data_IF_702380663588
#
_entry.id   IF_702380663588
#
_cell.length_a   1.000
_cell.length_b   1.000
_cell.length_c   1.000
_cell.angle_alpha   90.00
_cell.angle_beta   90.00
_cell.angle_gamma   90.00
#
_symmetry.space_group_name_H-M   'P 1'
#
loop_
_entity.id
_entity.type
_entity.pdbx_description
1 polymer ?
#
# COMPACT_ATOMS: atom_id res chain seq x y z
N UNK A 1 10.31 23.58 9.86
CA UNK A 1 10.74 22.53 10.05
C UNK A 1 11.43 21.50 8.53
N UNK A 2 12.42 20.51 8.40
CA UNK A 2 12.05 19.71 7.10
C UNK A 2 11.07 18.75 7.26
N UNK A 3 10.69 18.85 6.29
CA UNK A 3 9.52 17.94 6.11
C UNK A 3 9.52 16.36 6.53
N UNK A 4 8.90 15.64 7.41
CA UNK A 4 9.18 14.41 7.91
C UNK A 4 8.26 13.54 6.88
N UNK A 5 8.57 13.19 6.04
CA UNK A 5 7.66 12.19 5.33
C UNK A 5 7.51 11.10 5.24
N UNK A 6 8.59 10.43 6.21
CA UNK A 6 8.28 8.85 6.55
C UNK A 6 7.62 8.86 7.69
N UNK A 7 7.59 10.07 8.53
CA UNK A 7 6.67 10.21 9.77
C UNK A 7 5.06 10.15 9.63
N UNK A 8 5.38 10.95 8.66
CA UNK A 8 4.02 11.43 7.81
C UNK A 8 3.17 10.27 7.13
N UNK A 9 3.60 9.50 6.53
CA UNK A 9 3.23 8.52 5.30
C UNK A 9 2.92 7.33 6.22
N UNK A 10 3.47 6.73 7.11
CA UNK A 10 3.05 6.04 8.22
C UNK A 10 2.06 5.87 9.22
N UNK A 11 2.06 7.04 9.81
CA UNK A 11 1.07 7.97 10.47
C UNK A 11 -0.24 7.66 9.77
N UNK A 12 -0.52 8.61 8.92
CA UNK A 12 -1.69 8.55 7.82
C UNK A 12 -2.08 7.35 7.28
N UNK A 13 -1.53 6.45 6.73
CA UNK A 13 -1.86 4.88 6.73
C UNK A 13 -2.22 4.18 7.77
N UNK A 14 -2.09 4.51 9.24
CA UNK A 14 -2.32 3.61 10.08
C UNK A 14 -3.79 4.22 10.49
N UNK A 15 -3.79 5.79 10.31
CA UNK A 15 -5.22 6.78 10.61
C UNK A 15 -6.27 6.15 9.92
N UNK A 16 -5.81 6.09 8.45
CA UNK A 16 -6.59 5.56 7.32
C UNK A 16 -7.11 4.20 7.48
N UNK A 17 -6.39 3.60 7.53
CA UNK A 17 -6.78 2.00 8.10
C UNK A 17 -7.80 2.08 9.67
N UNK A 18 -7.57 2.48 10.61
CA UNK A 18 -8.45 3.07 11.54
C UNK A 18 -9.40 3.44 11.40
N UNK A 19 -9.44 4.24 10.63
CA UNK A 19 -11.40 5.01 10.28
C UNK A 19 -11.68 4.44 9.00
N UNK A 20 -11.18 3.82 8.36
CA UNK A 20 -12.20 2.78 7.40
C UNK A 20 -12.23 1.48 7.74
N UNK A 21 -11.47 1.01 8.84
CA UNK A 21 -12.12 -0.46 9.29
C UNK A 21 -13.40 -0.56 9.86
N UNK A 22 -14.39 0.53 10.57
CA UNK A 22 -15.70 0.46 10.96
C UNK A 22 -16.54 0.47 9.80
N UNK A 23 -16.34 0.54 8.47
CA UNK A 23 -16.88 1.23 7.39
C UNK A 23 -16.56 -0.05 6.12
N UNK A 24 -15.65 -1.00 6.88
CA UNK A 24 -15.24 -2.26 5.37
C UNK A 24 -16.83 -2.99 5.43
N UNK A 25 -16.78 -3.52 4.37
CA UNK A 25 -17.67 -4.03 4.08
C UNK A 25 -19.43 -3.60 4.55
N UNK A 26 -19.57 -2.45 4.34
CA UNK A 26 -20.50 -1.63 4.08
C UNK A 26 -20.57 -1.07 3.02
N UNK A 27 -21.91 -0.42 2.21
CA UNK A 27 -22.20 0.58 1.54
C UNK A 27 -21.90 1.70 1.88
N UNK A 28 -21.95 3.00 0.95
CA UNK A 28 -22.30 4.48 1.30
C UNK A 28 -23.17 4.59 2.37
N UNK A 29 -24.90 4.36 1.73
CA UNK A 29 -25.76 4.61 2.84
C UNK A 29 -25.94 4.26 4.06
N UNK A 30 -25.35 3.07 4.04
CA UNK A 30 -25.30 2.49 5.60
C UNK A 30 -23.91 2.82 6.15
N UNK A 31 -22.90 2.98 5.93
CA UNK A 31 -21.50 4.04 6.16
C UNK A 31 -22.47 5.43 6.45
N UNK A 32 -23.24 6.03 6.13
CA UNK A 32 -23.67 7.57 6.11
C UNK A 32 -24.72 7.13 7.59
N UNK A 33 -25.52 6.27 7.42
CA UNK A 33 -26.29 5.98 8.31
C UNK A 33 -25.60 5.49 10.31
N UNK A 34 -24.64 4.66 9.63
CA UNK A 34 -23.79 4.60 11.09
C UNK A 34 -22.83 5.29 11.54
N UNK A 35 -22.49 6.05 10.61
CA UNK A 35 -21.19 7.45 10.74
C UNK A 35 -21.30 8.31 11.24
N UNK A 36 -22.48 8.69 10.74
CA UNK A 36 -23.29 9.99 9.77
C UNK A 36 -22.46 10.75 9.27
N UNK A 37 -22.66 12.30 8.41
CA UNK A 37 -21.97 13.25 7.29
C UNK A 37 -20.73 12.26 7.28
N UNK A 38 -20.12 12.06 6.19
CA UNK A 38 -18.25 11.30 5.80
C UNK A 38 -17.82 12.69 6.46
N UNK A 39 -18.05 14.12 5.93
CA UNK A 39 -16.93 15.30 6.19
C UNK A 39 -17.40 15.27 8.04
N UNK A 40 -17.76 14.71 8.40
CA UNK A 40 -17.94 15.09 10.13
C UNK A 40 -17.05 13.54 11.34
N UNK A 41 -17.09 12.38 9.91
CA UNK A 41 -16.35 11.23 10.34
C UNK A 41 -15.35 11.60 11.10
N UNK A 42 -15.46 10.84 12.33
CA UNK A 42 -14.01 11.37 13.50
C UNK A 42 -13.55 9.75 13.90
N UNK A 43 -12.00 10.15 13.87
CA UNK A 43 -11.28 8.56 14.67
C UNK A 43 -12.25 8.16 15.27
N UNK A 44 -12.48 6.66 15.77
CA UNK A 44 -12.63 6.00 16.06
C UNK A 44 -11.96 5.88 17.65
N UNK A 45 -13.10 5.47 18.65
CA UNK A 45 -12.13 5.38 20.28
C UNK A 45 -12.26 3.50 20.33
N UNK A 46 -11.53 3.32 20.79
CA UNK A 46 -10.34 2.90 20.36
C UNK A 46 -10.13 3.38 18.80
N UNK A 47 -8.68 3.68 18.57
CA UNK A 47 -8.22 3.88 17.24
C UNK A 47 -7.90 2.52 16.69
N UNK A 48 -8.32 1.59 16.66
CA UNK A 48 -8.00 0.39 16.32
C UNK A 48 -7.66 0.32 14.58
N UNK A 49 -6.44 -0.42 14.71
CA UNK A 49 -6.05 -1.06 12.97
C UNK A 49 -6.54 -2.37 12.87
N UNK A 50 -6.08 -2.49 11.28
CA UNK A 50 -6.33 -3.79 10.72
C UNK A 50 -5.07 -4.47 10.46
N UNK A 51 -4.85 -5.18 9.81
CA UNK A 51 -3.78 -6.12 8.53
C UNK A 51 -2.97 -5.22 7.90
N UNK A 52 -3.44 -4.34 7.29
CA UNK A 52 -2.97 -3.24 6.29
C UNK A 52 -1.90 -2.31 7.46
N UNK A 53 -2.28 -2.12 8.96
CA UNK A 53 -0.74 -1.21 9.23
C UNK A 53 -0.15 -2.20 10.08
N UNK A 54 -0.69 -3.62 10.49
CA UNK A 54 -0.07 -4.93 10.97
C UNK A 54 1.31 -4.93 9.77
N UNK A 55 0.56 -5.80 8.72
CA UNK A 55 1.38 -5.83 7.53
C UNK A 55 2.15 -5.16 7.60
N UNK A 56 2.23 -3.83 7.37
CA UNK A 56 3.45 -2.75 7.42
C UNK A 56 4.39 -2.75 8.10
N UNK A 57 4.05 -2.78 9.30
CA UNK A 57 4.94 -2.58 10.60
C UNK A 57 5.63 -3.94 10.28
N UNK A 58 5.11 -5.54 9.91
CA UNK A 58 5.80 -6.37 10.08
C UNK A 58 6.76 -6.46 8.53
N UNK A 59 6.46 -5.97 7.15
CA UNK A 59 7.31 -5.28 6.24
C UNK A 59 8.52 -4.47 6.71
N UNK A 60 8.47 -3.29 7.31
CA UNK A 60 9.08 -2.21 7.75
C UNK A 60 10.19 -2.68 9.08
N UNK A 61 9.58 -3.97 10.22
CA UNK A 61 10.70 -4.70 10.94
C UNK A 61 11.91 -5.25 10.09
N UNK A 62 11.00 -5.86 8.99
CA UNK A 62 11.70 -7.29 7.97
C UNK A 62 13.13 -6.27 7.11
N UNK A 63 12.27 -5.07 6.59
CA UNK A 63 13.11 -4.33 5.96
C UNK A 63 14.10 -3.48 6.75
N UNK A 64 14.12 -3.07 7.69
CA UNK A 64 15.51 -2.49 8.84
C UNK A 64 16.13 -3.73 9.16
N UNK A 65 15.42 -5.10 9.65
CA UNK A 65 16.80 -6.26 9.73
C UNK A 65 17.23 -6.34 8.31
N UNK A 66 16.93 -6.70 7.21
CA UNK A 66 17.37 -6.39 6.11
C UNK A 66 18.89 -5.23 5.67
N UNK A 67 18.42 -4.02 6.08
CA UNK A 67 19.36 -3.20 5.75
C UNK A 67 20.53 -2.81 6.95
N UNK A 68 20.27 -3.06 8.24
CA UNK A 68 20.95 -3.66 8.94
C UNK A 68 22.47 -4.35 9.36
N UNK A 69 22.25 -5.30 8.30
CA UNK A 69 23.13 -6.56 7.26
C UNK A 69 23.51 -5.92 6.27
N UNK A 70 23.65 -4.88 5.64
CA UNK A 70 24.18 -4.39 4.50
C UNK A 70 23.39 -3.71 3.60
N UNK A 71 23.41 -3.86 2.22
CA UNK A 71 22.93 -3.30 0.94
C UNK A 71 22.05 -4.10 0.72
N UNK A 72 20.47 -3.65 0.57
CA UNK A 72 19.29 -4.29 0.49
C UNK A 72 19.26 -4.59 -0.98
N UNK A 73 19.04 -6.42 -0.98
CA UNK A 73 19.07 -7.52 -2.19
C UNK A 73 18.06 -8.10 -1.46
N UNK A 74 17.76 -9.17 -2.78
CA UNK A 74 16.59 -10.37 -2.64
C UNK A 74 16.75 -11.34 -1.86
N UNK A 75 17.85 -11.64 -1.42
CA UNK A 75 18.80 -12.96 -0.31
C UNK A 75 18.01 -12.05 0.69
N UNK A 76 18.98 -10.94 1.07
CA UNK A 76 19.08 -10.39 2.06
C UNK A 76 17.63 -10.22 2.69
N UNK A 77 16.71 -10.05 1.62
CA UNK A 77 15.51 -9.30 2.02
C UNK A 77 14.22 -10.71 2.17
N UNK A 78 14.20 -11.51 1.90
CA UNK A 78 13.64 -12.75 1.77
C UNK A 78 13.35 -13.06 3.22
N UNK A 79 14.37 -13.45 4.04
CA UNK A 79 14.69 -14.22 5.00
C UNK A 79 14.17 -12.98 6.38
N UNK A 80 14.30 -11.81 6.43
CA UNK A 80 13.84 -11.15 7.41
C UNK A 80 12.32 -10.81 7.17
N UNK A 81 12.03 -10.55 5.99
CA UNK A 81 10.69 -10.18 5.91
C UNK A 81 9.85 -11.42 6.48
N UNK A 82 10.50 -12.59 5.74
CA UNK A 82 9.23 -13.93 5.80
C UNK A 82 9.27 -14.08 7.16
N UNK A 83 9.83 -13.84 7.98
CA UNK A 83 9.66 -13.98 9.78
C UNK A 83 8.74 -13.23 10.23
N UNK A 84 9.14 -11.96 9.67
CA UNK A 84 8.21 -10.99 10.08
C UNK A 84 6.68 -10.98 9.83
N UNK A 85 6.47 -11.44 8.32
CA UNK A 85 4.96 -12.27 8.16
C UNK A 85 4.81 -13.41 8.92
N UNK A 86 5.65 -14.42 8.96
CA UNK A 86 5.19 -15.65 9.62
C UNK A 86 4.79 -15.31 11.63
N UNK A 87 5.65 -14.49 12.09
CA UNK A 87 5.10 -13.77 13.28
C UNK A 87 3.84 -13.02 13.33
N UNK A 88 3.85 -11.79 12.13
CA UNK A 88 2.52 -11.57 12.19
C UNK A 88 1.27 -12.84 12.11
N UNK A 89 1.84 -13.49 11.13
CA UNK A 89 0.45 -14.43 11.21
C UNK A 89 0.02 -15.19 11.95
N UNK A 90 0.83 -15.46 13.08
CA UNK A 90 0.67 -16.65 14.70
C UNK A 90 0.25 -15.55 15.57
N UNK A 91 0.23 -14.30 15.25
CA UNK A 91 0.10 -13.16 16.34
C UNK A 91 -2.06 -13.57 16.61
N UNK A 92 -1.87 -13.44 17.72
CA UNK A 92 -3.16 -13.05 18.53
C UNK A 92 -3.79 -11.98 17.70
N UNK A 93 -3.33 -10.91 17.85
CA UNK A 93 -3.75 -9.86 17.66
C UNK A 93 -4.25 -9.73 15.86
N UNK A 94 -3.62 -10.48 15.22
CA UNK A 94 -3.76 -10.98 13.78
C UNK A 94 -5.56 -11.51 13.60
N UNK A 95 -6.85 -10.86 14.17
CA UNK A 95 -8.27 -11.01 13.98
C UNK A 95 -8.65 -10.20 13.63
N UNK A 96 -8.33 -9.27 12.82
CA UNK A 96 -8.89 -7.99 12.10
C UNK A 96 -8.57 -7.56 10.44
N UNK A 97 -9.86 -8.60 9.82
CA UNK A 97 -9.78 -8.17 8.99
C UNK A 97 -8.43 -9.18 7.76
N UNK A 98 -7.87 -10.13 7.90
CA UNK A 98 -6.79 -10.71 7.44
C UNK A 98 -7.28 -11.40 6.09
N UNK A 99 -6.72 -11.42 4.90
CA UNK A 99 -6.97 -11.56 3.74
C UNK A 99 -6.40 -13.08 3.42
N UNK A 100 -7.51 -13.45 3.20
CA UNK A 100 -7.22 -15.47 2.74
C UNK A 100 -5.61 -15.57 2.64
N UNK A 101 -5.71 -14.69 0.97
CA UNK A 101 -4.36 -15.00 0.28
C UNK A 101 -2.98 -14.48 1.39
N UNK A 102 -3.20 -13.70 2.34
CA UNK A 102 -1.51 -13.51 2.81
C UNK A 102 -2.01 -14.47 4.64
N UNK A 103 -2.83 -14.92 4.88
CA UNK A 103 -3.23 -15.69 5.58
C UNK A 103 -2.10 -17.23 5.09
N UNK A 104 -2.85 -17.85 3.66
CA UNK A 104 -2.39 -19.15 3.24
C UNK A 104 -0.71 -19.19 2.98
N UNK A 105 -0.39 -17.87 2.21
CA UNK A 105 0.63 -17.69 1.84
C UNK A 105 1.40 -17.98 3.10
N UNK A 106 1.36 -17.44 4.21
CA UNK A 106 1.83 -17.04 5.79
C UNK A 106 2.10 -18.15 6.28
N UNK A 107 0.97 -19.41 5.88
CA UNK A 107 1.56 -20.94 6.79
C UNK A 107 2.63 -21.16 5.67
N UNK A 108 2.42 -20.62 4.49
CA UNK A 108 3.17 -21.72 3.41
C UNK A 108 4.80 -21.32 3.62
N UNK A 109 4.96 -20.36 3.81
CA UNK A 109 6.02 -19.79 4.41
C UNK A 109 6.92 -20.18 5.46
N UNK A 110 6.20 -20.74 6.41
CA UNK A 110 6.63 -21.66 7.17
C UNK A 110 6.85 -23.17 6.78
N UNK A 111 6.46 -23.58 5.98
CA UNK A 111 6.75 -24.48 5.54
C UNK A 111 7.39 -25.24 4.18
N UNK A 112 7.73 -24.23 3.41
CA UNK A 112 8.43 -24.37 1.97
C UNK A 112 9.97 -23.72 2.42
N UNK A 113 10.96 -24.00 1.90
CA UNK A 113 11.96 -23.48 1.55
C UNK A 113 12.21 -22.00 0.48
N UNK A 114 11.59 -22.28 -0.41
CA UNK A 114 11.41 -21.47 -1.66
C UNK A 114 10.10 -21.12 -1.41
N UNK A 115 10.13 -19.74 -1.23
CA UNK A 115 9.38 -18.87 -1.09
C UNK A 115 8.17 -18.67 -2.43
N UNK A 116 8.91 -18.60 -3.34
CA UNK A 116 7.55 -19.03 -4.68
C UNK A 116 6.96 -19.50 -4.70
N UNK A 117 7.43 -21.21 -3.75
CA UNK A 117 6.09 -22.41 -3.47
C UNK A 117 5.00 -22.13 -2.80
N UNK A 118 5.27 -20.93 -2.20
CA UNK A 118 4.52 -20.33 -0.66
C UNK A 118 3.82 -18.82 -1.28
N UNK A 119 3.90 -18.49 -2.42
CA UNK A 119 2.98 -17.50 -3.30
C UNK A 119 1.91 -17.60 -3.99
N UNK A 120 0.78 -17.31 -3.81
CA UNK A 120 -0.50 -17.60 -4.71
C UNK A 120 -0.58 -16.85 -6.20
N UNK A 121 0.41 -17.27 -6.83
CA UNK A 121 0.41 -16.98 -8.40
C UNK A 121 -0.86 -16.18 -9.07
N UNK A 122 -1.64 -16.69 -8.67
CA UNK A 122 -3.28 -15.83 -8.97
C UNK A 122 -4.38 -15.31 -8.31
N UNK A 123 -3.57 -14.22 -7.28
CA UNK A 123 -3.86 -13.37 -6.45
C UNK A 123 -3.72 -12.42 -6.90
N UNK A 124 -4.31 -11.37 -6.77
CA UNK A 124 -3.99 -10.09 -7.17
C UNK A 124 -4.45 -9.32 -6.02
N UNK A 125 -5.03 -9.36 -4.79
CA UNK A 125 -5.59 -8.89 -4.09
C UNK A 125 -5.09 -7.96 -3.32
N UNK A 126 -5.46 -6.28 -2.68
CA UNK A 126 -5.21 -5.11 -2.11
C UNK A 126 -3.72 -5.69 -1.00
N UNK A 127 -4.17 -7.08 0.27
CA UNK A 127 -3.22 -7.19 0.79
C UNK A 127 -1.49 -7.04 -0.16
N UNK A 128 -1.43 -7.46 -0.92
CA UNK A 128 -0.02 -6.75 -1.44
C UNK A 128 0.17 -5.51 -1.36
N UNK A 129 -0.29 -4.68 -1.37
CA UNK A 129 -0.22 -3.21 -1.70
C UNK A 129 -0.46 -2.36 -0.74
N UNK A 130 -1.75 -2.38 -0.06
CA UNK A 130 -2.03 -1.97 1.32
C UNK A 130 -0.52 -1.72 2.41
N UNK A 131 0.06 -2.65 2.29
CA UNK A 131 1.64 -2.31 3.29
C UNK A 131 3.13 -2.01 2.29
N UNK A 132 2.60 -1.75 1.23
CA UNK A 132 3.95 -1.22 0.42
C UNK A 132 5.24 0.17 0.87
N UNK A 133 4.03 0.90 1.56
CA UNK A 133 4.55 2.31 1.70
C UNK A 133 5.82 2.25 2.21
N UNK A 134 6.40 1.75 3.34
CA UNK A 134 7.99 1.44 3.78
C UNK A 134 8.77 1.48 2.26
N UNK A 135 8.70 0.68 1.92
CA UNK A 135 9.64 0.81 0.29
C UNK A 135 9.91 2.58 -0.19
N UNK A 136 8.48 3.17 -0.75
CA UNK A 136 8.73 4.22 -1.00
C UNK A 136 9.88 5.10 -0.07
N UNK A 137 9.85 4.98 1.41
CA UNK A 137 10.10 5.65 2.06
C UNK A 137 11.48 5.55 2.80
N UNK A 138 12.05 4.52 2.63
CA UNK A 138 13.76 3.80 3.44
C UNK A 138 14.45 4.59 1.70
N UNK A 139 15.15 5.62 2.54
CA UNK A 139 16.22 6.48 1.88
C UNK A 139 17.32 5.44 1.18
N UNK A 140 18.10 6.22 0.30
CA UNK A 140 19.16 5.42 -0.54
C UNK A 140 19.27 3.78 -0.71
N UNK A 141 17.46 3.67 -1.77
CA UNK A 141 17.58 2.68 -2.19
C UNK A 141 17.28 3.34 -4.01
N UNK A 142 18.38 2.39 -5.01
CA UNK A 142 18.20 2.53 -6.35
C UNK A 142 16.73 2.26 -6.92
N UNK A 143 16.34 3.14 -7.80
CA UNK A 143 15.61 2.88 -8.65
C UNK A 143 15.05 1.32 -8.94
N UNK A 144 16.03 0.58 -9.51
CA UNK A 144 15.59 -1.34 -9.53
C UNK A 144 16.11 -1.58 -8.03
N UNK A 145 16.62 -1.19 -6.96
CA UNK A 145 16.15 -2.34 -5.30
C UNK A 145 14.80 -1.79 -5.21
N UNK A 146 14.24 -0.47 -5.23
CA UNK A 146 12.82 0.14 -4.67
C UNK A 146 12.12 -0.67 -5.79
N UNK A 147 11.94 -0.73 -6.86
CA UNK A 147 10.80 -1.80 -8.11
C UNK A 147 11.17 -3.60 -7.36
N UNK A 148 12.50 -3.78 -7.48
CA UNK A 148 12.69 -5.02 -7.01
C UNK A 148 11.95 -5.59 -5.71
N UNK A 149 12.19 -4.37 -4.52
CA UNK A 149 11.93 -4.74 -3.56
C UNK A 149 10.38 -5.08 -3.18
N UNK A 150 9.88 -3.77 -3.99
CA UNK A 150 8.57 -3.98 -3.64
C UNK A 150 7.86 -5.01 -4.74
N UNK A 151 8.11 -5.45 -5.70
CA UNK A 151 7.30 -6.78 -6.47
C UNK A 151 8.05 -7.87 -5.04
N UNK A 152 9.23 -7.85 -4.86
CA UNK A 152 9.33 -9.20 -4.24
C UNK A 152 8.54 -9.47 -2.47
N UNK A 153 8.16 -8.43 -2.22
CA UNK A 153 7.22 -8.30 -0.86
C UNK A 153 5.75 -8.37 -1.14
N UNK A 154 5.50 -8.52 -2.41
CA UNK A 154 4.18 -8.85 -3.02
C UNK A 154 4.36 -10.66 -3.11
N UNK A 155 5.22 -10.57 -3.77
CA UNK A 155 5.77 -12.04 -4.31
C UNK A 155 5.63 -13.17 -3.20
N UNK A 156 6.11 -12.77 -2.19
CA UNK A 156 5.58 -13.42 -0.62
C UNK A 156 5.08 -13.86 -0.73
N UNK A 157 3.63 -13.27 -1.10
CA UNK A 157 2.34 -13.67 -0.98
C UNK A 157 1.30 -13.55 -1.72
N UNK A 158 1.54 -12.69 -2.87
CA UNK A 158 0.36 -12.50 -4.15
C UNK A 158 1.40 -12.59 -5.37
N UNK A 159 1.59 -13.66 -6.20
CA UNK A 159 2.22 -13.90 -7.23
C UNK A 159 2.00 -13.19 -8.32
N UNK A 160 0.89 -12.69 -8.49
CA UNK A 160 -0.05 -13.03 -9.44
C UNK A 160 0.69 -11.07 -10.14
N UNK A 161 0.55 -10.68 -11.88
CA UNK A 161 1.53 -10.30 -12.01
C UNK A 161 0.95 -8.21 -12.07
N UNK A 162 0.51 -8.51 -11.83
CA UNK A 162 -0.68 -6.99 -11.47
C UNK A 162 -0.46 -6.95 -10.13
N UNK A 163 -0.30 -7.92 -9.12
CA UNK A 163 -0.17 -7.29 -7.98
C UNK A 163 1.40 -6.57 -7.40
N UNK A 164 2.20 -7.56 -8.55
CA UNK A 164 3.74 -6.94 -8.56
C UNK A 164 3.96 -5.23 -8.93
N UNK A 165 3.16 -5.46 -9.98
CA UNK A 165 2.96 -4.18 -10.58
C UNK A 165 2.50 -2.57 -10.01
N UNK A 166 1.41 -3.27 -9.25
CA UNK A 166 0.59 -2.24 -8.21
C UNK A 166 1.10 -1.85 -7.03
N UNK A 167 2.18 -2.67 -6.61
CA UNK A 167 3.36 -2.50 -5.43
C UNK A 167 4.40 -1.85 -6.10
N UNK A 168 5.02 -1.72 -6.81
CA UNK A 168 6.03 -1.02 -7.56
C UNK A 168 5.58 0.42 -7.61
N UNK A 169 4.43 0.51 -8.12
CA UNK A 169 3.74 1.61 -8.72
C UNK A 169 3.43 2.41 -7.57
N UNK A 170 2.97 2.07 -6.19
CA UNK A 170 2.31 2.47 -5.09
C UNK A 170 3.49 3.21 -4.29
N UNK A 171 4.85 2.10 -4.09
CA UNK A 171 6.23 2.47 -3.79
C UNK A 171 6.79 3.49 -4.50
N UNK A 172 6.84 4.12 -5.79
CA UNK A 172 7.26 4.13 -6.79
C UNK A 172 6.09 5.89 -6.03
N UNK A 173 4.86 5.94 -6.58
CA UNK A 173 4.19 7.12 -6.21
C UNK A 173 3.67 7.20 -4.78
N UNK A 174 4.56 6.74 -3.46
CA UNK A 174 5.27 7.28 -2.32
C UNK A 174 6.35 8.06 -2.17
N UNK A 175 7.18 7.77 -2.80
CA UNK A 175 8.06 8.29 -3.16
C UNK A 175 8.27 9.59 -3.64
N UNK A 176 7.65 9.79 -4.82
CA UNK A 176 7.59 11.00 -5.87
C UNK A 176 6.57 11.90 -4.93
N UNK A 177 6.07 11.68 -4.16
CA UNK A 177 5.31 12.37 -2.79
C UNK A 177 6.17 13.00 -1.82
N UNK A 178 6.92 12.03 -1.60
CA UNK A 178 7.93 12.39 -0.17
C UNK A 178 9.35 12.86 -0.79
N UNK A 179 9.60 13.30 -2.17
CA UNK A 179 10.24 13.53 -2.66
C UNK A 179 10.13 15.36 -3.21
N UNK A 180 8.45 15.55 -2.85
CA UNK A 180 7.80 16.33 -3.51
C UNK A 180 7.01 16.31 -4.79
N UNK A 181 7.01 15.99 -5.60
CA UNK A 181 6.64 15.92 -6.74
C UNK A 181 5.03 16.48 -6.51
N UNK A 182 4.93 17.61 -7.32
CA UNK A 182 3.13 18.19 -7.76
C UNK A 182 2.23 16.84 -7.72
N UNK A 183 1.48 17.46 -6.84
CA UNK A 183 0.23 16.23 -7.39
C UNK A 183 -0.56 16.25 -8.49
N UNK A 184 -0.69 17.39 -9.59
CA UNK A 184 -1.18 17.50 -10.74
C UNK A 184 -0.85 16.94 -11.49
N UNK A 185 0.42 16.51 -11.58
CA UNK A 185 1.61 15.76 -12.62
C UNK A 185 1.54 14.30 -12.07
N UNK A 186 1.37 14.02 -11.14
CA UNK A 186 1.42 12.91 -9.93
C UNK A 186 1.14 11.37 -11.58
N UNK A 187 -0.19 11.43 -12.12
CA UNK A 187 -0.57 10.57 -12.47
C UNK A 187 -0.20 10.58 -13.92
N UNK A 188 0.35 11.10 -14.77
CA UNK A 188 1.40 11.51 -15.57
C UNK A 188 2.63 10.91 -15.57
N UNK A 189 3.34 10.90 -14.31
CA UNK A 189 4.98 10.77 -14.10
C UNK A 189 4.59 8.59 -13.79
N UNK A 190 3.33 8.55 -12.91
CA UNK A 190 3.54 7.33 -12.56
C UNK A 190 2.86 6.58 -14.24
N UNK A 191 2.01 6.91 -15.42
CA UNK A 191 1.59 6.38 -16.55
C UNK A 191 3.35 6.19 -17.25
N UNK A 192 4.06 7.31 -16.90
CA UNK A 192 5.25 7.49 -17.92
C UNK A 192 6.27 5.99 -17.44
N UNK A 193 6.55 6.00 -15.99
CA UNK A 193 7.00 4.43 -15.23
C UNK A 193 6.43 3.59 -15.45
N UNK A 194 5.30 3.16 -15.56
CA UNK A 194 4.53 1.92 -16.06
C UNK A 194 4.53 1.80 -17.53
N UNK A 195 5.20 2.53 -18.87
CA UNK A 195 5.14 2.27 -19.90
C UNK A 195 6.28 2.37 -19.89
N UNK A 196 8.17 2.55 -19.32
CA UNK A 196 9.26 1.95 -19.31
C UNK A 196 9.26 0.93 -19.18
N UNK A 197 8.49 0.75 -17.90
CA UNK A 197 8.90 -1.05 -17.00
C UNK A 197 7.74 -1.85 -17.57
N UNK A 198 7.09 -1.27 -18.70
CA UNK A 198 6.04 -2.67 -18.45
C UNK A 198 6.38 -3.99 -19.00
N UNK A 199 7.81 -4.04 -19.77
CA UNK A 199 8.64 -5.36 -19.84
C UNK A 199 9.44 -5.91 -19.09
N UNK A 200 9.90 -5.33 -18.30
CA UNK A 200 10.87 -5.32 -17.54
C UNK A 200 10.61 -6.22 -16.19
N UNK A 201 11.17 -6.73 -16.26
CA UNK A 201 10.96 -8.24 -15.37
C UNK A 201 12.36 -8.58 -14.59
N UNK A 202 12.49 -8.24 -13.16
CA UNK A 202 13.49 -8.54 -12.19
C UNK A 202 13.57 -9.82 -11.91
N UNK A 203 14.49 -10.49 -13.14
CA UNK A 203 15.01 -11.77 -12.44
C UNK A 203 15.60 -11.98 -11.76
N UNK A 204 16.82 -10.91 -10.97
CA UNK A 204 17.09 -11.06 -9.47
C UNK A 204 16.17 -11.00 -8.68
N UNK A 205 15.58 -10.60 -8.20
CA UNK A 205 14.39 -10.25 -7.53
C UNK A 205 13.10 -11.69 -7.11
N UNK A 206 12.72 -11.65 -8.80
CA UNK A 206 11.80 -12.51 -8.49
C UNK A 206 11.73 -14.12 -9.02
N UNK A 207 13.30 -14.00 -9.57
CA UNK A 207 13.38 -15.42 -9.96
C UNK A 207 12.81 -16.15 -11.57
N UNK A 208 12.08 -17.41 -11.54
CA UNK A 208 11.33 -18.11 -12.18
C UNK A 208 9.46 -18.12 -11.29
N UNK A 209 9.49 -17.03 -10.88
CA UNK A 209 8.33 -16.96 -10.09
C UNK A 209 7.05 -17.25 -11.66
N UNK A 210 7.75 -16.20 -12.88
CA UNK A 210 6.49 -16.02 -14.57
C UNK A 210 6.58 -17.41 -14.89
N UNK A 211 7.73 -18.57 -14.26
CA UNK A 211 7.05 -20.09 -14.77
C UNK A 211 5.98 -20.44 -14.46
N UNK A 212 5.78 -20.35 -12.76
CA UNK A 212 4.65 -20.62 -12.49
C UNK A 212 3.46 -20.52 -12.70
N UNK A 213 3.37 -19.08 -13.50
CA UNK A 213 1.96 -18.79 -14.24
C UNK A 213 1.77 -19.21 -15.38
N UNK A 214 2.36 -19.77 -16.03
CA UNK A 214 2.17 -20.58 -17.67
C UNK A 214 2.37 -19.36 -18.36
N UNK A 215 2.73 -18.52 -17.97
CA UNK A 215 3.31 -17.21 -19.19
C UNK A 215 4.30 -18.26 -19.99
N UNK A 216 4.59 -17.59 -21.42
CA UNK A 216 5.30 -17.89 -22.48
C UNK A 216 6.32 -17.54 -22.14
N UNK A 217 6.90 -15.98 -21.27
CA UNK A 217 8.13 -15.45 -20.99
C UNK A 217 7.88 -14.68 -20.13
N UNK A 218 9.17 -14.24 -19.17
CA UNK A 218 9.09 -13.20 -18.35
C UNK A 218 8.49 -11.38 -18.58
N UNK A 219 8.38 -11.59 -19.66
CA UNK A 219 8.06 -9.82 -20.18
C UNK A 219 6.64 -9.96 -20.84
N UNK A 220 6.57 -10.94 -21.50
CA UNK A 220 4.87 -11.28 -20.89
C UNK A 220 4.03 -11.55 -19.88
N UNK A 221 4.50 -12.27 -18.76
CA UNK A 221 4.12 -12.07 -17.37
C UNK A 221 3.74 -10.61 -17.03
N UNK A 222 4.81 -10.12 -16.75
CA UNK A 222 5.15 -8.75 -15.78
C UNK A 222 4.15 -7.81 -16.95
N UNK A 223 4.11 -7.79 -18.31
CA UNK A 223 3.46 -6.76 -19.19
C UNK A 223 2.23 -7.09 -19.19
N UNK A 224 1.60 -8.01 -18.61
CA UNK A 224 0.02 -8.31 -18.47
C UNK A 224 -0.36 -7.32 -16.98
N UNK A 225 0.62 -7.56 -16.17
CA UNK A 225 0.04 -6.65 -14.58
C UNK A 225 0.61 -5.25 -14.75
N UNK A 226 1.80 -4.88 -15.63
CA UNK A 226 1.38 -3.12 -16.07
C UNK A 226 0.29 -2.77 -17.37
N UNK A 227 -0.15 -3.80 -17.76
CA UNK A 227 -1.45 -3.18 -18.69
C UNK A 227 -2.74 -2.88 -17.93
N UNK A 228 -2.59 -3.63 -16.86
CA UNK A 228 -3.89 -3.53 -15.86
C UNK A 228 -3.88 -2.31 -15.54
N UNK A 229 -2.44 -1.80 -14.90
CA UNK A 229 -1.94 -0.65 -14.08
C UNK A 229 -2.55 0.60 -15.08
N UNK A 230 -1.85 0.74 -15.74
CA UNK A 230 -2.12 1.13 -17.51
C UNK A 230 -3.57 1.71 -17.41
N UNK A 231 -4.62 0.84 -17.44
CA UNK A 231 -5.77 1.13 -17.32
C UNK A 231 -6.14 1.50 -16.39
N UNK A 232 -6.31 1.16 -14.85
CA UNK A 232 -6.46 1.43 -13.92
C UNK A 232 -6.29 3.36 -14.04
N UNK A 233 -4.80 3.39 -14.37
CA UNK A 233 -4.50 4.89 -14.07
C UNK A 233 -5.06 5.86 -15.03
N UNK A 234 -5.41 5.60 -16.28
CA UNK A 234 -6.30 5.95 -17.22
C UNK A 234 -7.71 6.60 -16.77
N UNK A 235 -8.93 5.40 -15.79
CA UNK A 235 -9.64 5.51 -14.98
C UNK A 235 -9.38 6.64 -13.86
N UNK A 236 -8.11 6.70 -13.30
CA UNK A 236 -7.86 7.91 -12.19
C UNK A 236 -7.36 8.79 -12.68
N UNK A 237 -7.15 9.37 -14.30
CA UNK A 237 -6.98 10.17 -14.57
C UNK A 237 -8.62 11.05 -15.53
N UNK A 238 -8.93 10.29 -15.48
CA UNK A 238 -10.44 10.63 -15.69
C UNK A 238 -11.14 11.34 -15.23
N UNK A 239 -11.03 10.38 -13.51
CA UNK A 239 -11.67 10.80 -12.23
C UNK A 239 -11.48 11.80 -11.54
N UNK A 240 -9.56 12.15 -11.78
CA UNK A 240 -9.11 13.52 -11.26
C UNK A 240 -9.91 14.79 -11.99
N UNK A 241 -9.82 14.57 -13.45
CA UNK A 241 -10.56 15.29 -14.05
C UNK A 241 -11.62 15.45 -13.73
N UNK A 242 -12.64 14.94 -13.71
CA UNK A 242 -14.39 14.80 -13.65
C UNK A 242 -14.29 15.84 -12.13
N UNK A 243 -13.49 15.59 -11.18
CA UNK A 243 -13.46 16.29 -10.06
C UNK A 243 -14.31 16.40 -9.14
N UNK A 244 -15.30 14.98 -8.69
CA UNK A 244 -16.16 14.62 -8.13
C UNK A 244 -16.08 14.15 -6.87
N UNK A 245 -16.10 15.21 -6.07
CA UNK A 245 -15.89 14.80 -4.61
C UNK A 245 -16.62 14.54 -3.66
N UNK A 246 -18.31 14.34 -4.21
CA UNK A 246 -19.44 13.89 -3.22
C UNK A 246 -19.68 12.54 -3.92
N UNK A 247 -19.15 12.23 -5.00
CA UNK A 247 -19.83 10.44 -5.59
C UNK A 247 -18.67 9.66 -4.90
N UNK A 248 -18.93 9.00 -4.63
CA UNK A 248 -18.08 7.45 -4.18
C UNK A 248 -16.83 7.07 -5.15
N UNK A 249 -15.54 6.95 -4.47
CA UNK A 249 -14.84 6.95 -5.66
C UNK A 249 -14.08 5.64 -6.02
N UNK A 250 -14.60 4.57 -5.50
CA UNK A 250 -15.20 3.33 -6.00
C UNK A 250 -15.79 3.20 -7.37
N UNK A 251 -16.78 3.96 -7.84
CA UNK A 251 -17.51 3.90 -8.66
C UNK A 251 -16.77 4.58 -9.97
N UNK A 252 -15.53 5.39 -9.63
CA UNK A 252 -14.70 5.80 -10.82
C UNK A 252 -13.34 4.73 -11.12
N UNK A 253 -13.15 4.44 -10.28
CA UNK A 253 -11.44 3.29 -10.19
C UNK A 253 -11.62 1.97 -9.51
N UNK A 254 -12.75 1.59 -8.69
CA UNK A 254 -13.02 0.40 -8.27
C UNK A 254 -12.80 0.25 -7.06
N UNK A 255 -13.31 -1.18 -6.72
CA UNK A 255 -13.82 -1.17 -4.97
C UNK A 255 -12.44 -1.63 -4.20
N UNK A 256 -11.32 -1.23 -4.69
CA UNK A 256 -10.15 -1.57 -3.96
C UNK A 256 -9.76 -2.99 -3.56
N UNK A 257 -10.66 -4.29 -3.73
CA UNK A 257 -10.18 -5.20 -3.38
C UNK A 257 -8.40 -6.04 -3.91
N UNK A 258 -8.47 -5.58 -5.09
CA UNK A 258 -7.66 -5.87 -6.15
C UNK A 258 -6.64 -4.95 -5.75
N UNK A 259 -4.87 -5.42 -5.95
CA UNK A 259 -4.12 -3.85 -5.75
C UNK A 259 -4.43 -2.64 -7.07
N UNK A 260 -4.40 -2.91 -7.93
CA UNK A 260 -4.44 -2.15 -9.24
C UNK A 260 -5.38 -0.91 -8.27
N UNK A 261 -7.10 -0.97 -7.95
CA UNK A 261 -7.90 -0.62 -7.78
C UNK A 261 -7.64 -0.11 -6.23
N UNK A 262 -6.87 -0.15 -5.60
CA UNK A 262 -6.93 -0.04 -4.05
C UNK A 262 -5.70 1.02 -4.49
N UNK A 263 -4.50 1.63 -5.34
CA UNK A 263 -3.79 2.46 -5.86
C UNK A 263 -4.75 3.05 -5.92
N UNK A 264 -5.50 2.89 -7.42
CA UNK A 264 -6.04 4.28 -7.93
C UNK A 264 -6.96 4.86 -7.22
N UNK A 265 -8.26 4.24 -6.47
CA UNK A 265 -8.55 4.84 -5.25
C UNK A 265 -8.21 5.37 -4.53
N UNK A 266 -7.69 4.98 -3.79
CA UNK A 266 -6.18 6.15 -2.77
C UNK A 266 -5.71 7.02 -3.11
N UNK A 267 -5.21 6.70 -4.19
CA UNK A 267 -4.74 7.80 -5.13
C UNK A 267 -5.82 9.15 -5.11
N UNK A 268 -6.98 9.14 -6.26
CA UNK A 268 -8.03 9.53 -6.48
C UNK A 268 -8.58 10.18 -5.05
N UNK A 269 -8.80 9.80 -3.68
CA UNK A 269 -9.63 10.41 -2.46
C UNK A 269 -8.10 11.55 -1.88
N UNK A 270 -6.60 11.16 -2.33
CA UNK A 270 -5.46 11.96 -1.96
C UNK A 270 -5.86 13.49 -2.92
N UNK A 271 -5.73 12.89 -4.27
CA UNK A 271 -5.71 13.82 -5.41
C UNK A 271 -7.09 15.09 -4.99
N UNK A 272 -7.94 14.64 -4.64
CA UNK A 272 -9.09 15.10 -4.62
C UNK A 272 -9.02 16.39 -3.50
N UNK A 273 -8.55 15.83 -2.76
CA UNK A 273 -8.31 16.88 -1.76
C UNK A 273 -6.81 17.22 -0.76
N UNK A 274 -5.75 17.33 -1.66
CA UNK A 274 -4.24 18.02 -1.29
C UNK A 274 -3.90 18.87 -0.17
N UNK A 275 -4.81 19.51 0.01
CA UNK A 275 -4.28 20.31 1.20
C UNK A 275 -5.47 20.31 2.32
N UNK A 276 -6.37 19.14 2.26
CA UNK A 276 -6.94 18.32 3.14
C UNK A 276 -7.44 17.35 3.84
N UNK A 277 -5.69 16.37 4.29
CA UNK A 277 -5.68 15.39 4.33
C UNK A 277 -6.58 14.49 5.18
N UNK A 278 -7.20 15.02 6.25
CA UNK A 278 -8.22 14.48 7.20
C UNK A 278 -9.26 14.10 5.93
N UNK A 279 -10.15 15.42 5.48
CA UNK A 279 -10.96 15.25 4.33
C UNK A 279 -10.76 14.15 3.43
N UNK A 280 -9.43 13.73 3.07
CA UNK A 280 -9.43 12.87 2.01
C UNK A 280 -9.53 11.32 2.88
N UNK A 281 -8.88 11.33 4.02
CA UNK A 281 -9.52 9.91 5.09
C UNK A 281 -10.56 9.82 4.90
N UNK A 282 -11.37 10.85 5.25
CA UNK A 282 -12.78 10.66 5.28
C UNK A 282 -13.81 10.27 4.39
N UNK A 283 -13.37 11.07 3.17
CA UNK A 283 -13.52 10.47 1.97
C UNK A 283 -13.17 9.06 1.74
N UNK A 284 -11.90 8.29 1.63
CA UNK A 284 -11.65 6.79 1.56
C UNK A 284 -12.38 5.89 2.49
N UNK A 285 -12.52 6.16 3.67
CA UNK A 285 -13.07 5.24 4.64
C UNK A 285 -14.68 5.54 3.88
N UNK A 286 -15.47 6.53 4.45
CA UNK A 286 -16.95 6.53 3.12
C UNK A 286 -16.66 6.25 1.99
N UNK A 287 -16.34 4.55 1.70
CA UNK A 287 -16.59 4.23 -0.42
C UNK A 287 -16.97 3.21 0.32
N UNK A 288 -17.77 2.27 -0.97
CA UNK A 288 -18.32 0.55 -0.40
C UNK A 288 -17.77 -0.46 -0.70
N UNK A 289 -16.34 0.07 -1.07
CA UNK A 289 -14.93 -0.79 -1.57
C UNK A 289 -14.32 -1.79 0.15
N UNK A 290 -13.05 -1.71 0.35
CA UNK A 290 -12.23 -1.89 0.74
C UNK A 290 -11.65 -0.88 1.39
N UNK A 291 -12.10 -0.22 2.53
CA UNK A 291 -12.02 1.27 2.84
C UNK A 291 -11.54 1.45 3.78
N UNK A 292 -10.89 0.48 4.60
CA UNK A 292 -9.72 0.78 5.37
C UNK A 292 -8.60 0.22 4.20
N UNK A 293 -8.35 -0.04 3.80
CA UNK A 293 -7.03 -0.11 2.59
C UNK A 293 -7.02 0.65 1.48
N UNK A 294 -8.35 1.36 1.38
CA UNK A 294 -8.41 2.66 0.34
C UNK A 294 -8.14 3.85 1.46
N UNK A 295 -8.44 3.92 2.27
CA UNK A 295 -7.64 5.03 3.83
C UNK A 295 -6.79 4.65 3.69
N UNK A 296 -6.25 3.85 4.31
CA UNK A 296 -4.90 2.93 3.81
C UNK A 296 -3.94 3.64 3.54
N UNK A 297 -4.06 3.69 1.97
CA UNK A 297 -2.77 4.22 0.88
C UNK A 297 -3.29 5.87 0.54
N UNK A 298 -4.86 5.87 0.87
CA UNK A 298 -5.06 7.65 1.23
C UNK A 298 -3.81 8.55 1.83
N UNK A 299 -4.18 7.72 3.16
CA UNK A 299 -3.05 8.40 4.68
C UNK A 299 -1.63 8.29 3.97
N UNK A 300 -1.10 6.99 3.64
CA UNK A 300 0.39 6.74 2.90
C UNK A 300 0.49 7.75 2.22
N UNK A 301 -0.24 8.21 0.95
CA UNK A 301 0.14 9.52 0.09
C UNK A 301 -0.03 10.75 0.66
N UNK A 302 -0.83 11.34 1.39
CA UNK A 302 -1.45 12.39 1.85
C UNK A 302 -0.35 12.42 3.03
N UNK A 303 0.27 11.95 3.83
CA UNK A 303 1.78 12.19 4.56
C UNK A 303 2.96 11.70 4.04
N UNK A 304 3.22 11.29 2.73
CA UNK A 304 4.51 11.58 2.02
C UNK A 304 4.48 12.82 1.93
N UNK A 305 3.46 13.06 1.18
CA UNK A 305 3.22 14.32 0.28
C UNK A 305 3.64 15.90 1.49
N UNK A 306 2.67 15.68 2.73
CA UNK A 306 3.07 16.49 4.07
C UNK A 306 3.45 16.85 4.87
N UNK A 307 3.90 15.32 5.19
CA UNK A 307 5.10 15.08 6.54
C UNK A 307 3.22 14.93 7.78
N UNK A 308 4.56 15.03 8.64
CA UNK A 308 3.71 14.26 9.80
C UNK A 308 2.65 15.36 10.44
N UNK A 309 2.80 16.86 10.10
CA UNK A 309 2.06 18.15 10.53
C UNK A 309 0.87 18.30 9.94
N UNK A 310 0.45 17.02 8.68
CA UNK A 310 -0.70 16.86 8.02
C UNK A 310 -1.67 16.61 9.14
N UNK A 311 -1.39 15.64 10.02
CA UNK A 311 -1.88 14.59 11.24
C UNK A 311 -2.78 15.54 12.09
N UNK A 312 -3.91 15.78 12.79
CA UNK A 312 -4.44 16.11 13.82
C UNK A 312 -3.85 15.35 15.50
N UNK A 313 -2.96 15.91 15.92
CA UNK A 313 -2.46 15.73 17.06
C UNK A 313 -3.16 14.64 18.12
N UNK A 314 -4.98 15.18 18.21
CA UNK A 314 -5.53 14.13 18.73
C UNK A 314 -5.86 13.02 18.36
N UNK A 315 -5.67 13.34 16.55
CA UNK A 315 -5.81 11.34 16.26
C UNK A 315 -4.74 10.89 16.22
N UNK A 316 -3.24 11.30 15.83
CA UNK A 316 -2.34 10.66 15.96
C UNK A 316 -1.47 10.35 17.29
N UNK A 317 -2.44 10.63 18.27
CA UNK A 317 -1.67 10.75 19.70
C UNK A 317 -2.94 9.20 20.29
N UNK A 318 -4.08 8.71 19.19
CA UNK A 318 -4.39 7.98 19.59
C UNK A 318 -4.37 6.39 19.04
N UNK A 319 -3.52 6.12 17.76
CA UNK A 319 -3.05 5.17 17.07
C UNK A 319 -2.93 4.04 17.64
N UNK A 320 -3.24 3.09 17.35
CA UNK A 320 -2.55 1.58 17.68
C UNK A 320 -1.25 2.04 17.09
N UNK A 321 -0.17 1.40 18.17
CA UNK A 321 1.22 1.10 17.36
C UNK A 321 1.67 2.06 17.30
N UNK A 322 1.65 3.00 17.56
CA UNK A 322 2.11 4.54 17.47
C UNK A 322 3.47 5.13 17.60
N UNK A 323 4.09 3.86 18.44
CA UNK A 323 5.26 3.21 19.01
C UNK A 323 6.55 3.39 18.06
N UNK A 324 5.52 2.03 17.23
CA UNK A 324 6.40 1.30 16.22
C UNK A 324 6.43 2.12 15.39
N UNK A 325 5.47 2.73 14.30
CA UNK A 325 5.38 3.82 13.72
C UNK A 325 5.96 4.80 13.69
N UNK A 326 6.35 5.61 14.95
CA UNK A 326 7.36 7.04 15.23
C UNK A 326 8.58 6.66 14.95
N UNK A 327 8.90 5.02 15.62
CA UNK A 327 10.23 4.89 15.55
C UNK A 327 10.93 4.45 14.14
N UNK A 328 9.90 3.64 12.97
CA UNK A 328 10.31 3.35 11.57
C UNK A 328 10.55 4.55 10.89
N UNK A 329 9.30 5.76 11.27
CA UNK A 329 9.26 7.19 10.62
C UNK A 329 10.70 7.80 11.06
N UNK A 330 11.06 7.67 12.19
CA UNK A 330 11.76 8.70 12.58
C UNK A 330 13.45 8.15 12.01
N UNK A 331 13.46 6.60 11.74
CA UNK A 331 14.61 6.12 10.92
C UNK A 331 14.59 6.47 9.96
N UNK A 332 13.73 6.48 9.08
CA UNK A 332 13.80 7.32 7.32
C UNK A 332 13.74 8.63 7.36
N UNK A 333 13.44 9.21 8.15
CA UNK A 333 13.36 11.06 8.01
C UNK A 333 14.89 11.33 8.40
N UNK A 334 15.25 10.53 8.57
CA UNK A 334 16.45 11.32 9.18
C UNK A 334 17.71 11.60 8.06
#
# INVERSE_FOLDING_TARGET
MKKRAATGSLLGLALGDALGFPTEFNDVPSILAKCGPWREMELPTPAIVTDDTQMTLALGKGLRTAMDRGVLGPEAMVEPVRQEYIAWNRSPENNRAPGNTCLRACELLERVSCWRDASQIHSKGCGANMRVAPIGLVPALSDEQRAGAAQLQSALTHGHPTALAASDLTAHAVRLLAQGAEPTGLVGLLRSYAYENRTRYHHTWLGDLWARSQDPTPEHFIARGWDECLGVLERLQEAVRAGSVETDPCLATGAGWIAEEALATGLLCFLLFVDEPVTALRRAACSSGDSDSIACLTGAFAGAYLGDDAWPRAWADRIEYRGDLLTLGALWDA
#
